data_IF_885529071548
#
_entry.id   IF_885529071548
#
_cell.length_a   1.000
_cell.length_b   1.000
_cell.length_c   1.000
_cell.angle_alpha   90.00
_cell.angle_beta   90.00
_cell.angle_gamma   90.00
#
_symmetry.space_group_name_H-M   'P 1'
#
loop_
_entity.id
_entity.type
_entity.pdbx_description
1 polymer ?
#
# COMPACT_ATOMS: atom_id res chain seq x y z
N UNK A 1 2.43 33.46 -5.89
CA UNK A 1 2.77 31.65 -5.50
C UNK A 1 3.25 31.45 -6.97
N UNK A 2 4.19 30.31 -6.49
CA UNK A 2 5.21 29.82 -7.54
C UNK A 2 5.01 28.64 -7.41
N UNK A 3 4.81 27.68 -8.94
CA UNK A 3 4.57 26.50 -8.94
C UNK A 3 5.40 25.69 -9.95
N UNK A 4 6.47 26.50 -9.62
CA UNK A 4 7.73 25.89 -10.65
C UNK A 4 8.48 24.60 -9.62
N UNK A 5 8.55 23.60 -10.11
CA UNK A 5 9.26 22.40 -9.45
C UNK A 5 10.65 22.40 -9.37
N UNK A 6 11.30 22.43 -7.98
CA UNK A 6 12.51 22.38 -7.69
C UNK A 6 13.21 21.39 -8.38
N UNK A 7 14.70 21.65 -8.42
CA UNK A 7 15.93 20.90 -9.34
C UNK A 7 15.58 19.40 -9.20
N UNK A 8 15.38 19.35 -7.30
CA UNK A 8 14.90 17.96 -7.07
C UNK A 8 14.05 16.89 -7.86
N UNK A 9 12.90 17.97 -7.41
CA UNK A 9 11.64 17.20 -7.97
C UNK A 9 11.55 16.98 -9.38
N UNK A 10 12.28 17.82 -10.45
CA UNK A 10 12.67 17.45 -11.75
C UNK A 10 13.49 16.59 -11.85
N UNK A 11 14.58 16.09 -11.51
CA UNK A 11 15.54 14.70 -11.06
C UNK A 11 15.01 13.55 -11.19
N UNK A 12 13.73 13.84 -9.84
CA UNK A 12 12.50 12.50 -9.51
C UNK A 12 11.54 12.39 -10.67
N UNK A 13 11.45 13.46 -11.07
CA UNK A 13 10.08 13.32 -12.15
C UNK A 13 10.69 12.93 -13.72
N UNK A 14 12.12 13.06 -13.86
CA UNK A 14 12.77 12.33 -15.22
C UNK A 14 12.89 11.00 -14.80
N UNK A 15 13.53 10.79 -13.77
CA UNK A 15 14.28 9.77 -13.36
C UNK A 15 12.39 8.58 -13.57
N UNK A 16 11.42 8.54 -12.77
CA UNK A 16 11.13 8.11 -13.05
C UNK A 16 9.97 7.77 -14.06
N UNK A 17 9.93 8.91 -14.77
CA UNK A 17 9.35 8.63 -16.11
C UNK A 17 10.33 8.31 -17.00
N UNK A 18 11.42 7.67 -17.35
CA UNK A 18 12.48 7.30 -17.99
C UNK A 18 12.01 5.66 -17.14
N UNK A 19 11.85 5.20 -15.93
CA UNK A 19 11.69 4.03 -15.40
C UNK A 19 10.19 3.11 -15.88
N UNK A 20 9.26 4.41 -15.89
CA UNK A 20 8.14 4.13 -16.34
C UNK A 20 7.90 3.49 -17.93
N UNK A 21 8.44 4.49 -18.87
CA UNK A 21 8.56 4.11 -20.37
C UNK A 21 9.10 2.95 -20.74
N UNK A 22 11.22 2.44 -19.97
CA UNK A 22 11.71 1.77 -20.21
C UNK A 22 11.18 0.39 -19.77
N UNK A 23 10.69 0.49 -18.50
CA UNK A 23 10.32 -1.00 -17.71
C UNK A 23 8.94 -1.37 -17.75
N UNK A 24 8.26 0.09 -17.13
CA UNK A 24 6.42 -0.64 -17.12
C UNK A 24 6.13 -0.65 -18.20
N UNK A 25 6.10 0.00 -19.32
CA UNK A 25 5.40 0.36 -20.76
C UNK A 25 5.50 -0.88 -21.88
N UNK A 26 6.63 -1.83 -21.84
CA UNK A 26 6.68 -3.19 -22.37
C UNK A 26 5.96 -4.28 -21.53
N UNK A 27 5.66 -4.22 -20.40
CA UNK A 27 5.43 -4.78 -19.44
C UNK A 27 4.02 -5.14 -19.27
N UNK A 28 3.23 -3.89 -19.43
CA UNK A 28 1.65 -3.50 -18.67
C UNK A 28 0.85 -4.54 -19.55
N UNK A 29 0.85 -4.70 -21.03
CA UNK A 29 -0.46 -4.96 -22.08
C UNK A 29 -0.25 -6.62 -21.15
N UNK A 30 1.16 -6.83 -20.77
CA UNK A 30 1.05 -8.35 -20.40
C UNK A 30 0.88 -8.92 -19.50
N UNK A 31 0.96 -7.84 -18.35
CA UNK A 31 0.52 -8.02 -16.98
C UNK A 31 -0.71 -8.10 -16.62
N UNK A 32 -1.80 -7.28 -17.46
CA UNK A 32 -3.14 -7.18 -17.38
C UNK A 32 -3.61 -8.43 -18.22
N UNK A 33 -3.18 -8.66 -19.09
CA UNK A 33 -3.73 -10.17 -19.91
C UNK A 33 -3.80 -11.55 -19.14
N UNK A 34 -2.62 -11.17 -18.31
CA UNK A 34 -2.12 -13.02 -17.70
C UNK A 34 -2.68 -12.49 -16.19
N UNK A 35 -3.12 -11.34 -16.04
CA UNK A 35 -3.52 -11.13 -14.63
C UNK A 35 -2.52 -10.82 -13.29
N UNK A 36 -1.42 -10.96 -13.70
CA UNK A 36 0.18 -10.90 -12.99
C UNK A 36 0.23 -9.80 -12.08
N UNK A 37 0.43 -9.60 -11.01
CA UNK A 37 1.05 -9.08 -9.90
C UNK A 37 2.60 -8.80 -10.27
N UNK A 38 3.19 -7.75 -10.24
CA UNK A 38 4.39 -7.45 -10.94
C UNK A 38 5.84 -7.23 -10.08
N UNK A 39 5.98 -8.42 -9.74
CA UNK A 39 7.10 -8.62 -8.38
C UNK A 39 8.04 -7.99 -9.34
N UNK A 40 8.51 -8.24 -9.92
CA UNK A 40 9.99 -7.45 -10.97
C UNK A 40 10.16 -6.19 -10.44
N UNK A 41 9.07 -5.61 -11.02
CA UNK A 41 8.73 -4.04 -10.96
C UNK A 41 8.73 -3.35 -9.78
N UNK A 42 8.14 -4.06 -8.92
CA UNK A 42 7.89 -3.58 -7.40
C UNK A 42 9.66 -3.91 -6.79
N UNK A 43 9.93 -4.78 -7.41
CA UNK A 43 11.42 -4.77 -6.65
C UNK A 43 12.70 -3.99 -7.13
N UNK A 44 12.20 -3.88 -8.32
CA UNK A 44 13.36 -2.02 -9.45
C UNK A 44 12.49 -1.16 -8.70
N UNK A 45 11.25 -0.74 -8.47
CA UNK A 45 11.01 0.22 -7.42
C UNK A 45 11.34 0.71 -5.89
N UNK A 46 12.13 -0.65 -5.25
CA UNK A 46 12.43 -0.84 -4.37
C UNK A 46 14.10 -0.30 -4.05
N UNK A 47 14.71 -0.98 -5.61
CA UNK A 47 16.11 -0.29 -5.51
C UNK A 47 16.26 1.16 -5.81
N UNK A 48 15.08 1.61 -6.33
CA UNK A 48 15.58 3.03 -6.97
C UNK A 48 14.67 3.99 -5.52
N UNK A 49 14.38 3.71 -4.37
CA UNK A 49 13.87 3.99 -3.06
C UNK A 49 12.56 4.42 -2.90
N UNK A 50 12.02 4.11 -4.08
CA UNK A 50 10.55 4.52 -4.46
C UNK A 50 9.58 4.12 -3.23
N UNK A 51 9.51 3.20 -2.70
CA UNK A 51 8.94 1.91 -2.04
C UNK A 51 8.39 2.91 -0.66
N UNK A 52 9.48 3.65 0.12
CA UNK A 52 9.36 3.90 1.51
C UNK A 52 9.88 5.59 1.65
N UNK A 53 9.58 6.32 0.23
CA UNK A 53 9.94 8.07 -0.01
C UNK A 53 9.57 8.73 0.68
N UNK A 54 8.99 8.95 1.83
CA UNK A 54 8.34 9.71 3.34
C UNK A 54 8.81 9.15 3.87
N UNK A 55 9.02 8.05 4.49
CA UNK A 55 9.78 7.62 5.50
C UNK A 55 11.22 8.12 5.99
N UNK A 56 11.22 8.46 7.07
CA UNK A 56 12.53 8.85 7.41
C UNK A 56 13.26 8.06 7.36
N UNK A 57 14.98 8.23 7.16
CA UNK A 57 15.88 7.21 6.63
C UNK A 57 16.67 6.30 7.97
N UNK A 58 15.80 7.10 9.17
CA UNK A 58 16.45 5.75 10.22
C UNK A 58 15.51 4.65 10.22
N UNK A 59 14.32 4.52 9.60
CA UNK A 59 13.54 3.41 9.33
C UNK A 59 13.68 2.95 7.69
N UNK A 60 14.66 3.35 6.93
CA UNK A 60 14.85 3.09 6.02
C UNK A 60 14.37 3.30 4.28
N UNK A 61 13.56 4.28 5.00
CA UNK A 61 13.04 6.20 3.47
C UNK A 61 14.10 6.29 3.04
N UNK A 62 13.58 7.23 2.30
CA UNK A 62 14.18 7.91 1.45
C UNK A 62 14.42 9.79 1.89
N UNK A 63 13.27 9.87 3.11
CA UNK A 63 13.16 11.47 4.01
C UNK A 63 12.50 12.35 2.69
N UNK A 64 12.38 11.85 1.58
CA UNK A 64 11.73 13.11 0.82
C UNK A 64 10.19 13.64 1.14
N UNK A 65 10.29 14.51 0.40
CA UNK A 65 8.47 15.69 0.49
C UNK A 65 7.65 14.84 0.12
N UNK A 66 6.08 15.29 0.30
CA UNK A 66 4.96 14.63 -0.22
C UNK A 66 4.50 14.97 -1.92
N UNK A 67 5.68 15.46 -2.29
CA UNK A 67 5.60 16.28 -3.53
C UNK A 67 6.25 15.82 -4.28
N UNK A 68 7.39 15.18 -3.83
CA UNK A 68 8.01 13.87 -4.63
C UNK A 68 7.36 12.44 -5.00
N UNK A 69 6.69 12.37 -3.89
CA UNK A 69 5.82 11.29 -3.48
C UNK A 69 4.99 11.63 -4.90
N UNK A 70 4.13 12.25 -5.03
CA UNK A 70 2.75 12.79 -5.85
C UNK A 70 3.58 12.81 -7.02
N UNK A 71 4.51 13.05 -7.64
CA UNK A 71 5.49 13.32 -8.75
C UNK A 71 5.31 11.74 -9.50
N UNK A 72 6.00 10.82 -8.34
CA UNK A 72 6.32 9.55 -8.74
C UNK A 72 4.76 8.56 -9.03
N UNK A 73 3.67 9.22 -8.17
CA UNK A 73 2.65 8.31 -8.76
C UNK A 73 1.92 8.71 -9.63
N UNK A 74 1.92 10.33 -10.20
CA UNK A 74 1.73 10.91 -11.42
C UNK A 74 2.40 10.08 -12.81
N UNK A 75 3.28 9.95 -12.75
CA UNK A 75 4.71 9.84 -13.95
C UNK A 75 4.19 7.82 -14.25
N UNK A 76 4.05 7.31 -12.98
CA UNK A 76 3.83 6.17 -12.63
C UNK A 76 2.25 5.71 -13.70
N UNK A 77 1.08 6.64 -13.21
CA UNK A 77 -0.05 6.25 -13.49
C UNK A 77 -0.03 7.04 -14.81
N UNK A 78 0.66 7.73 -15.73
CA UNK A 78 0.74 7.87 -17.38
C UNK A 78 0.61 6.54 -18.33
N UNK A 79 1.53 5.73 -17.68
CA UNK A 79 1.76 4.61 -18.33
C UNK A 79 1.34 3.40 -17.86
N UNK A 80 1.15 3.41 -16.64
CA UNK A 80 -0.17 1.77 -15.90
C UNK A 80 -0.19 2.26 -14.70
N UNK A 81 -1.69 2.32 -14.70
CA UNK A 81 -2.46 2.84 -13.27
C UNK A 81 -2.23 1.84 -12.30
N UNK A 82 -2.06 0.26 -12.69
CA UNK A 82 -1.86 -0.39 -11.72
C UNK A 82 -0.77 -0.83 -11.09
N UNK A 83 0.03 -0.56 -11.85
CA UNK A 83 1.77 -0.65 -11.12
C UNK A 83 1.67 1.09 -9.91
N UNK A 84 0.92 2.16 -10.44
CA UNK A 84 0.80 3.17 -9.77
C UNK A 84 0.17 2.74 -8.51
N UNK A 85 -0.81 2.19 -8.10
CA UNK A 85 -1.89 1.95 -7.44
C UNK A 85 -1.12 0.90 -6.22
N UNK A 86 -0.19 -0.09 -6.79
CA UNK A 86 0.55 -0.64 -5.93
C UNK A 86 1.88 0.13 -4.36
N UNK A 87 2.28 0.73 -5.83
CA UNK A 87 3.03 1.80 -4.68
C UNK A 87 2.48 2.45 -3.53
N UNK A 88 1.30 3.31 -4.38
CA UNK A 88 0.70 4.31 -3.85
C UNK A 88 -0.33 3.74 -2.69
N UNK A 89 -0.66 2.35 -2.44
CA UNK A 89 -1.61 1.89 -1.68
C UNK A 89 -0.34 1.38 -0.70
N UNK A 90 0.74 0.74 -0.90
CA UNK A 90 1.55 0.11 -0.18
C UNK A 90 2.05 1.26 0.37
N UNK A 91 2.21 2.20 -0.04
CA UNK A 91 3.29 3.78 0.84
C UNK A 91 2.07 4.54 1.74
N UNK A 92 0.92 4.87 1.34
CA UNK A 92 0.48 5.66 1.40
C UNK A 92 -0.80 5.50 2.74
N UNK A 93 -1.30 4.02 1.96
CA UNK A 93 -2.37 3.09 3.25
C UNK A 93 -2.32 2.07 3.68
N UNK A 94 -0.87 1.74 3.49
CA UNK A 94 -0.51 0.51 4.26
C UNK A 94 0.92 1.05 5.19
N UNK A 95 1.79 1.63 4.72
CA UNK A 95 2.92 1.81 5.63
C UNK A 95 2.62 3.28 6.12
N UNK A 96 2.46 4.63 5.60
CA UNK A 96 1.89 5.73 6.61
C UNK A 96 0.94 5.94 7.98
N UNK A 97 0.44 4.44 8.01
CA UNK A 97 -0.45 4.66 8.98
C UNK A 97 0.36 4.29 10.53
N UNK A 98 1.02 3.10 9.52
CA UNK A 98 1.89 2.66 10.95
C UNK A 98 3.20 4.05 11.17
N UNK A 99 3.63 4.50 10.43
CA UNK A 99 4.76 5.75 10.62
C UNK A 99 3.94 6.90 11.64
N UNK A 100 2.82 7.37 11.09
CA UNK A 100 2.04 8.53 11.88
C UNK A 100 1.26 8.55 13.49
N UNK A 101 1.06 7.08 13.22
CA UNK A 101 -0.14 6.29 14.51
C UNK A 101 0.62 5.09 15.08
N UNK A 102 1.37 4.43 14.79
CA UNK A 102 1.98 3.14 15.10
C UNK A 102 2.93 3.83 16.73
N UNK A 103 3.15 2.86 17.56
CA UNK A 103 3.98 3.45 18.68
C UNK A 103 5.41 2.56 18.04
N UNK A 104 6.45 3.35 18.96
CA UNK A 104 7.75 3.39 18.79
C UNK A 104 8.51 1.50 18.49
N UNK A 105 7.50 0.97 19.34
CA UNK A 105 7.92 -0.74 18.83
C UNK A 105 7.60 -1.08 17.54
N UNK A 106 5.89 -0.93 17.70
CA UNK A 106 5.84 -1.28 15.57
C UNK A 106 6.26 -0.31 14.91
N UNK A 107 6.99 0.87 14.35
CA UNK A 107 7.76 1.77 14.13
C UNK A 107 8.92 0.65 13.36
N UNK A 108 9.93 0.24 14.73
CA UNK A 108 10.77 -0.45 14.42
C UNK A 108 10.96 -1.92 13.95
N UNK A 109 9.76 -2.55 14.19
CA UNK A 109 9.14 -3.91 13.71
C UNK A 109 8.77 -3.73 11.93
N UNK A 110 7.80 -2.52 11.80
CA UNK A 110 7.29 -3.13 10.38
C UNK A 110 7.94 -2.39 9.60
N UNK A 111 8.43 -0.52 9.79
CA UNK A 111 9.21 0.32 8.64
C UNK A 111 10.31 -0.35 7.63
N UNK A 112 10.94 -0.92 8.65
CA UNK A 112 12.48 -1.17 8.03
C UNK A 112 11.68 -1.71 6.68
N UNK A 113 11.17 -3.33 7.01
CA UNK A 113 10.71 -3.99 5.54
C UNK A 113 9.85 -3.45 4.22
N UNK A 114 8.68 -2.33 5.13
CA UNK A 114 7.98 -1.56 4.35
C UNK A 114 8.84 -0.52 3.42
N UNK A 115 9.54 0.25 4.29
CA UNK A 115 10.15 1.36 3.80
C UNK A 115 11.08 0.99 2.64
N UNK A 116 11.84 -0.33 3.15
CA UNK A 116 12.87 -0.96 2.10
C UNK A 116 12.03 -1.61 0.96
N UNK A 117 10.76 -2.01 0.27
CA UNK A 117 10.24 -2.17 -0.39
C UNK A 117 10.30 -4.42 -0.59
N UNK A 118 11.19 -4.47 0.57
CA UNK A 118 11.05 -5.88 0.95
C UNK A 118 9.80 -6.64 1.09
N UNK A 119 8.89 -6.22 1.82
CA UNK A 119 7.64 -6.42 2.13
C UNK A 119 6.76 -5.45 1.87
N UNK A 120 5.02 -5.68 1.89
CA UNK A 120 4.20 -5.02 1.50
C UNK A 120 3.35 -4.28 2.22
N UNK A 121 2.24 -3.78 2.69
CA UNK A 121 1.19 -3.51 3.57
C UNK A 121 0.26 -3.19 2.76
N UNK A 122 -0.99 -3.73 2.91
CA UNK A 122 -2.22 -2.66 2.34
C UNK A 122 -3.32 -2.88 3.58
N UNK A 123 -4.51 -2.16 3.16
CA UNK A 123 -5.26 -1.47 4.08
C UNK A 123 -6.48 -1.62 3.58
N UNK A 124 -6.93 -2.39 4.62
CA UNK A 124 -8.71 -3.24 4.48
C UNK A 124 -9.90 -1.70 4.73
N UNK A 125 -10.08 -1.69 4.53
CA UNK A 125 -11.35 -0.02 4.24
C UNK A 125 -12.71 -0.99 4.48
N UNK A 126 -12.87 -1.12 2.72
CA UNK A 126 -14.13 -1.77 1.93
C UNK A 126 -14.73 -2.77 2.48
N UNK A 127 -16.01 -2.73 2.72
CA UNK A 127 -16.80 -3.93 2.53
C UNK A 127 -17.58 -4.08 1.84
N UNK A 128 -18.42 -5.50 1.47
CA UNK A 128 -19.89 -5.70 0.82
C UNK A 128 -20.97 -4.32 1.00
N UNK A 129 -20.96 -3.93 2.05
CA UNK A 129 -21.88 -2.97 2.36
C UNK A 129 -21.77 -1.43 3.02
N UNK A 130 -20.27 -1.57 2.63
CA UNK A 130 -20.03 -0.31 3.21
C UNK A 130 -18.71 0.23 2.49
N UNK A 131 -18.24 1.07 1.61
CA UNK A 131 -17.59 1.42 0.85
C UNK A 131 -17.64 2.97 1.16
N UNK A 132 -18.26 4.04 0.77
CA UNK A 132 -18.35 5.10 0.53
C UNK A 132 -18.63 5.46 1.75
N UNK A 133 -19.50 5.18 2.77
CA UNK A 133 -19.87 5.01 3.27
C UNK A 133 -19.08 4.26 4.58
N UNK A 134 -17.62 5.05 4.76
CA UNK A 134 -16.44 4.02 5.62
C UNK A 134 -17.03 3.98 6.90
N UNK A 135 -17.73 4.98 7.69
CA UNK A 135 -18.25 4.59 8.85
C UNK A 135 -19.49 3.62 9.21
N UNK A 136 -19.70 3.02 8.63
CA UNK A 136 -20.75 1.74 8.15
C UNK A 136 -19.81 0.45 8.22
N UNK A 137 -18.52 0.53 8.76
CA UNK A 137 -17.98 -0.87 8.66
C UNK A 137 -18.53 -1.45 9.89
N UNK A 138 -18.76 -2.78 9.01
CA UNK A 138 -19.52 -4.15 10.26
C UNK A 138 -18.51 -4.97 10.70
N UNK A 139 -17.15 -5.15 10.47
CA UNK A 139 -15.88 -5.85 10.56
C UNK A 139 -15.94 -5.33 12.11
N UNK A 140 -15.67 -6.10 13.46
CA UNK A 140 -15.83 -5.92 15.04
C UNK A 140 -14.45 -6.88 15.41
N UNK A 141 -13.87 -6.01 16.33
CA UNK A 141 -12.63 -6.54 16.81
C UNK A 141 -13.12 -6.34 18.36
N UNK A 142 -13.19 -7.33 19.22
CA UNK A 142 -12.99 -7.31 20.83
C UNK A 142 -11.61 -7.61 21.29
N UNK A 143 -11.28 -7.35 22.60
CA UNK A 143 -10.17 -7.39 22.95
C UNK A 143 -10.51 -8.58 23.90
N UNK A 144 -9.54 -9.67 23.92
CA UNK A 144 -10.14 -11.05 24.45
C UNK A 144 -8.67 -11.77 25.07
N UNK A 145 -8.17 -11.78 26.27
CA UNK A 145 -7.11 -12.14 27.11
C UNK A 145 -5.92 -10.89 26.61
N UNK A 146 -6.08 -9.90 26.29
CA UNK A 146 -4.93 -9.02 25.91
C UNK A 146 -4.92 -9.67 24.22
N UNK A 147 -5.42 -10.33 23.69
CA UNK A 147 -4.94 -10.80 22.21
C UNK A 147 -7.12 -9.90 21.10
N UNK A 148 -6.67 -9.58 20.22
CA UNK A 148 -7.84 -8.93 19.51
C UNK A 148 -8.35 -10.31 18.66
N UNK A 149 -9.44 -9.99 18.74
CA UNK A 149 -10.21 -11.23 18.20
C UNK A 149 -11.15 -10.32 17.40
N UNK A 150 -10.60 -10.73 16.01
CA UNK A 150 -11.61 -10.34 14.59
C UNK A 150 -12.66 -10.85 13.94
N UNK A 151 -13.82 -10.35 13.91
CA UNK A 151 -14.63 -11.29 12.81
C UNK A 151 -15.03 -9.87 11.91
N UNK A 152 -15.16 -10.48 10.49
CA UNK A 152 -15.58 -9.89 9.46
C UNK A 152 -14.72 -10.06 8.25
N UNK A 153 -15.16 -9.19 7.36
CA UNK A 153 -14.73 -9.60 5.74
C UNK A 153 -13.93 -7.99 4.90
N UNK A 154 -13.18 -8.01 4.15
CA UNK A 154 -12.63 -6.72 3.64
C UNK A 154 -13.26 -6.63 1.94
N UNK A 155 -13.19 -6.50 1.00
CA UNK A 155 -13.32 -6.28 -0.43
C UNK A 155 -12.13 -5.71 -1.11
N UNK A 156 -12.22 -5.54 -2.18
CA UNK A 156 -10.96 -4.94 -3.16
C UNK A 156 -9.62 -4.23 -2.59
N UNK A 157 -8.78 -4.93 -1.86
CA UNK A 157 -7.78 -4.87 -1.07
C UNK A 157 -6.28 -4.85 -1.74
N UNK A 158 -5.61 -3.69 -2.37
CA UNK A 158 -4.85 -3.87 -3.05
C UNK A 158 -3.78 -4.48 -2.34
N UNK A 159 -2.80 -5.17 -2.53
CA UNK A 159 -1.38 -6.37 -2.04
C UNK A 159 -1.88 -7.24 -0.91
N UNK A 160 -3.18 -6.98 -0.91
CA UNK A 160 -3.35 -7.89 0.37
C UNK A 160 -2.91 -9.53 0.18
N UNK A 161 -3.13 -9.95 -0.87
CA UNK A 161 -2.66 -11.25 -1.10
C UNK A 161 -1.09 -11.71 -2.06
N UNK A 162 -0.43 -10.80 -1.84
CA UNK A 162 0.90 -11.15 -2.54
C UNK A 162 2.08 -11.78 -1.53
N UNK A 163 3.00 -12.47 -2.10
CA UNK A 163 3.66 -12.97 -1.34
C UNK A 163 4.84 -12.55 -0.49
N UNK A 164 5.11 -11.12 -1.07
CA UNK A 164 5.98 -10.45 -0.24
C UNK A 164 4.95 -9.45 0.88
N UNK A 165 3.77 -9.63 1.10
CA UNK A 165 2.27 -9.04 2.02
C UNK A 165 3.08 -9.35 3.45
N UNK A 166 3.12 -8.25 4.46
CA UNK A 166 3.58 -8.45 5.35
C UNK A 166 2.20 -8.24 6.27
N UNK A 167 1.58 -7.49 6.30
CA UNK A 167 0.47 -6.95 7.05
C UNK A 167 -0.89 -6.50 6.42
N UNK A 168 -2.15 -6.44 6.90
CA UNK A 168 -2.89 -5.44 6.25
C UNK A 168 -3.66 -4.77 7.40
N UNK A 169 -3.83 -3.26 7.49
CA UNK A 169 -4.13 -2.57 8.53
C UNK A 169 -5.92 -2.89 7.95
N UNK A 170 -6.24 -3.24 8.78
CA UNK A 170 -8.10 -3.10 9.02
C UNK A 170 -9.07 -2.38 9.69
N UNK A 171 -9.81 -1.54 9.51
CA UNK A 171 -11.00 -0.84 9.64
C UNK A 171 -11.79 -1.52 11.00
N UNK A 172 -12.05 -1.74 12.14
CA UNK A 172 -13.01 -2.26 12.88
C UNK A 172 -13.77 -1.64 13.75
N UNK A 173 -15.08 -2.26 13.94
CA UNK A 173 -15.93 -1.46 15.43
C UNK A 173 -15.21 -2.19 16.96
N UNK A 174 -14.68 -1.39 17.54
CA UNK A 174 -14.01 -1.79 19.07
C UNK A 174 -15.20 -1.30 19.74
N UNK A 175 -15.75 -0.87 19.76
CA UNK A 175 -16.95 -0.40 21.14
C UNK A 175 -18.32 0.40 20.35
N UNK A 176 -18.99 0.67 21.11
CA UNK A 176 -20.18 1.64 21.12
C UNK A 176 -19.74 2.70 20.05
N UNK A 177 -19.79 2.80 18.84
CA UNK A 177 -19.44 3.73 17.97
C UNK A 177 -17.87 4.19 18.04
N UNK A 178 -17.52 3.36 18.18
CA UNK A 178 -15.70 2.94 17.73
C UNK A 178 -15.34 2.95 16.59
N UNK A 179 -14.56 3.02 15.85
CA UNK A 179 -13.87 1.95 15.10
C UNK A 179 -12.28 2.35 15.01
N UNK A 180 -11.32 1.69 15.04
CA UNK A 180 -10.29 1.40 15.30
C UNK A 180 -9.50 0.89 14.11
N UNK A 181 -8.62 1.11 13.87
CA UNK A 181 -7.47 0.58 13.05
C UNK A 181 -6.44 -0.53 13.36
N UNK A 182 -6.73 -1.72 12.74
CA UNK A 182 -5.79 -2.70 13.01
C UNK A 182 -4.65 -3.61 12.92
N UNK A 183 -3.49 -3.49 12.62
CA UNK A 183 -2.47 -4.30 12.01
C UNK A 183 -2.74 -5.43 12.15
N UNK A 184 -2.89 -6.65 10.92
CA UNK A 184 -3.05 -8.24 10.98
C UNK A 184 -1.94 -8.26 10.83
N UNK A 185 -1.02 -8.98 10.75
CA UNK A 185 0.23 -9.36 10.34
C UNK A 185 -0.09 -10.72 9.41
N UNK A 186 0.60 -11.00 7.89
CA UNK A 186 0.08 -12.09 7.46
C UNK A 186 -0.09 -13.19 7.78
N UNK A 187 -0.75 -14.32 7.95
CA UNK A 187 -0.30 -15.39 8.70
C UNK A 187 -1.17 -15.68 10.10
N UNK A 188 -1.78 -14.54 10.30
CA UNK A 188 -2.73 -14.71 11.39
C UNK A 188 -3.38 -15.74 11.06
N UNK A 189 -4.12 -16.91 12.75
CA UNK A 189 -5.02 -17.54 12.33
C UNK A 189 -6.18 -17.30 11.71
N UNK A 190 -6.64 -17.56 11.05
CA UNK A 190 -7.86 -17.37 10.51
C UNK A 190 -8.18 -16.30 9.87
N UNK A 191 -7.24 -15.99 9.24
CA UNK A 191 -6.99 -14.51 8.01
C UNK A 191 -6.57 -15.60 7.31
N UNK A 192 -8.02 -15.44 6.01
CA UNK A 192 -7.92 -15.81 4.82
C UNK A 192 -8.02 -14.77 3.71
N UNK A 193 -7.53 -15.28 2.83
CA UNK A 193 -7.30 -13.93 1.16
C UNK A 193 -8.54 -14.89 0.59
N UNK A 194 -9.66 -14.30 -0.18
CA UNK A 194 -9.90 -14.85 -1.18
C UNK A 194 -9.01 -15.13 -2.68
N UNK A 195 -9.64 -15.46 -3.71
CA UNK A 195 -8.88 -15.37 -5.16
C UNK A 195 -9.48 -14.00 -5.37
N UNK A 196 -8.50 -13.49 -6.63
CA UNK A 196 -8.55 -11.90 -6.64
C UNK A 196 -9.29 -11.69 -7.76
N UNK A 197 -10.01 -10.50 -7.39
CA UNK A 197 -11.46 -10.23 -8.41
C UNK A 197 -10.74 -9.39 -9.65
N UNK A 198 -11.81 -9.40 -10.85
CA UNK A 198 -11.28 -8.37 -11.79
C UNK A 198 -12.05 -7.48 -12.32
N UNK A 199 -11.79 -6.14 -11.78
CA UNK A 199 -11.62 -5.05 -11.72
C UNK A 199 -11.21 -4.41 -13.53
N UNK A 200 -12.26 -3.32 -14.00
CA UNK A 200 -12.34 -2.59 -15.39
C UNK A 200 -11.25 -1.36 -14.71
N UNK A 201 -9.76 -1.73 -15.54
CA UNK A 201 -9.47 -0.49 -15.35
C UNK A 201 -8.03 -0.81 -14.87
N UNK A 202 -7.87 -1.70 -13.71
CA UNK A 202 -7.25 -2.23 -13.15
C UNK A 202 -6.82 -3.34 -13.17
N UNK A 203 -5.72 -4.50 -13.42
CA UNK A 203 -4.85 -5.67 -13.11
C UNK A 203 -6.00 -5.99 -11.22
N UNK A 204 -6.47 -6.97 -11.28
CA UNK A 204 -6.42 -7.43 -9.62
C UNK A 204 -5.05 -7.60 -9.09
N UNK A 205 -5.48 -6.62 -8.29
CA UNK A 205 -4.04 -6.83 -7.02
C UNK A 205 -4.41 -7.93 -6.43
N UNK A 206 -3.53 -8.94 -6.32
CA UNK A 206 -4.10 -10.37 -4.92
C UNK A 206 -4.05 -9.77 -3.65
#
# INVERSE_FOLDING_TARGET
MNFDLEPEHELIRDTVRQFALERVAPVAEELDREKRFPYELVAELAELGLMGMTIPEEYGGAGADTLSYAIVVEELTRIDSSVAITLAAHHSLGTLPIWYFGSDQQKREWLPDLASGRKLAAFGLTEADAGSDAGATRTTARLEAGEWVIDGSKIFITNAGTDITACVTITAVTGDGEISNIVVPNGTPGYVISEPKSQIGSVPSE
#
